data_IF_064289136215
#
_entry.id   IF_064289136215
#
_cell.length_a   1.000
_cell.length_b   1.000
_cell.length_c   1.000
_cell.angle_alpha   90.00
_cell.angle_beta   90.00
_cell.angle_gamma   90.00
#
_symmetry.space_group_name_H-M   'P 1'
#
loop_
_entity.id
_entity.type
_entity.pdbx_description
1 polymer ?
#
# COMPACT_ATOMS: atom_id res chain seq x y z
N UNK A 1 2.56 -5.58 14.32
CA UNK A 1 1.90 -7.01 15.54
C UNK A 1 0.69 -5.85 15.62
N UNK A 2 -0.29 -7.20 16.09
CA UNK A 2 -1.62 -6.62 17.06
C UNK A 2 -2.15 -7.15 18.56
N UNK A 3 -3.21 -6.27 18.84
CA UNK A 3 -3.33 -6.18 20.41
C UNK A 3 -4.84 -5.75 20.38
N UNK A 4 -5.31 -6.35 21.70
CA UNK A 4 -7.09 -5.93 21.82
C UNK A 4 -6.33 -5.43 23.47
N UNK A 5 -6.98 -4.48 23.70
CA UNK A 5 -7.55 -4.10 25.21
C UNK A 5 -7.92 -4.97 26.28
N UNK A 6 -6.93 -5.44 27.50
CA UNK A 6 -7.29 -6.04 28.38
C UNK A 6 -8.58 -5.44 29.38
N UNK A 7 -9.11 -4.20 29.55
CA UNK A 7 -9.93 -3.23 29.91
C UNK A 7 -10.88 -2.99 29.33
N UNK A 8 -10.30 -2.67 28.13
CA UNK A 8 -11.26 -2.69 27.21
C UNK A 8 -11.20 -3.35 25.33
N UNK A 9 -12.04 -4.79 25.67
CA UNK A 9 -11.87 -5.30 24.72
C UNK A 9 -12.13 -5.05 22.76
N UNK A 10 -13.00 -3.60 22.95
CA UNK A 10 -13.15 -3.39 21.94
C UNK A 10 -12.27 -1.98 20.72
N UNK A 11 -11.04 -1.89 22.16
CA UNK A 11 -10.13 -1.30 21.57
C UNK A 11 -9.09 -2.10 20.99
N UNK A 12 -8.55 -1.59 19.88
CA UNK A 12 -7.53 -2.42 19.04
C UNK A 12 -6.20 -1.91 18.99
N UNK A 13 -4.90 -2.15 18.87
CA UNK A 13 -3.63 -2.27 18.60
C UNK A 13 -2.91 -2.33 17.83
N UNK A 14 -2.47 -1.90 16.44
CA UNK A 14 -1.64 -2.54 16.00
C UNK A 14 0.08 -1.48 16.05
N UNK A 15 0.62 -2.69 16.32
CA UNK A 15 2.18 -1.60 16.13
C UNK A 15 3.31 -2.72 15.37
N UNK A 16 4.76 -1.68 15.59
CA UNK A 16 6.10 -2.14 15.36
C UNK A 16 6.77 -1.64 16.14
N UNK A 17 7.92 -2.64 16.55
CA UNK A 17 9.28 -2.23 17.46
C UNK A 17 10.06 -2.57 16.66
N UNK A 18 10.78 -1.44 16.52
CA UNK A 18 12.65 -1.36 15.50
C UNK A 18 12.95 -0.93 16.04
N UNK A 19 14.32 -0.01 15.59
CA UNK A 19 15.45 0.75 15.84
C UNK A 19 14.92 1.91 15.76
N UNK A 20 13.87 2.18 15.33
CA UNK A 20 12.88 3.67 14.73
C UNK A 20 12.27 3.84 15.85
N UNK A 21 12.22 3.14 17.28
CA UNK A 21 11.29 2.79 18.18
C UNK A 21 9.68 2.52 18.17
N UNK A 22 9.08 2.64 18.76
CA UNK A 22 7.66 1.67 18.91
C UNK A 22 6.72 2.95 18.27
N UNK A 23 6.18 2.54 16.76
CA UNK A 23 5.43 2.78 16.18
C UNK A 23 3.46 2.13 16.34
N UNK A 24 2.68 2.81 16.85
CA UNK A 24 1.20 2.07 17.07
C UNK A 24 0.39 3.23 16.57
N UNK A 25 -0.70 2.36 16.17
CA UNK A 25 -2.03 2.95 15.91
C UNK A 25 -3.16 2.34 16.86
N UNK A 26 -3.47 2.97 17.82
CA UNK A 26 -4.90 2.46 18.74
C UNK A 26 -6.59 2.87 18.42
N UNK A 27 -6.66 1.99 18.16
CA UNK A 27 -8.39 2.55 17.93
C UNK A 27 -8.79 2.31 18.83
N UNK A 28 -9.94 3.12 19.50
CA UNK A 28 -10.39 3.05 21.14
C UNK A 28 -11.95 2.69 20.53
N UNK A 29 -12.91 2.57 21.66
CA UNK A 29 -14.18 2.35 21.78
C UNK A 29 -15.15 3.36 21.10
N UNK A 30 -14.64 4.17 21.24
CA UNK A 30 -15.45 5.24 20.22
C UNK A 30 -15.26 5.53 18.68
N UNK A 31 -14.24 4.63 18.22
CA UNK A 31 -13.73 4.72 16.87
C UNK A 31 -12.73 5.72 16.18
N UNK A 32 -12.34 6.60 17.32
CA UNK A 32 -11.26 7.39 17.11
C UNK A 32 -9.94 6.27 16.77
N UNK A 33 -8.89 7.12 16.39
CA UNK A 33 -7.57 6.67 15.93
C UNK A 33 -6.68 7.48 16.65
N UNK A 34 -6.09 6.50 17.02
CA UNK A 34 -4.37 7.94 17.85
C UNK A 34 -3.46 7.04 17.34
N UNK A 35 -1.98 7.42 16.98
CA UNK A 35 -1.20 7.52 16.79
C UNK A 35 -0.53 7.64 17.94
N UNK A 36 1.00 6.44 18.36
CA UNK A 36 1.73 6.61 19.12
C UNK A 36 3.32 6.31 18.56
N UNK A 37 4.16 7.69 17.95
CA UNK A 37 4.93 7.57 17.71
C UNK A 37 6.35 8.35 18.32
N UNK A 38 7.29 7.69 18.20
CA UNK A 38 8.84 8.44 18.85
C UNK A 38 8.69 9.99 18.51
N UNK A 39 8.81 11.07 19.09
CA UNK A 39 8.83 12.73 18.85
C UNK A 39 10.51 12.81 17.86
N UNK A 40 11.14 12.05 17.77
CA UNK A 40 12.73 11.88 16.94
C UNK A 40 13.08 10.38 17.43
N UNK A 41 13.95 9.96 16.34
CA UNK A 41 14.48 9.04 16.30
C UNK A 41 15.75 8.17 17.63
N UNK A 42 15.81 9.67 18.02
CA UNK A 42 16.75 8.91 19.53
C UNK A 42 16.00 9.65 20.86
N UNK A 43 14.51 9.73 20.68
CA UNK A 43 14.04 10.13 21.66
C UNK A 43 13.05 9.16 22.62
N UNK A 44 13.38 9.00 24.03
CA UNK A 44 12.37 8.54 24.70
C UNK A 44 11.01 8.91 24.75
N UNK A 45 10.53 10.14 24.45
CA UNK A 45 9.30 10.50 24.65
C UNK A 45 8.63 10.53 23.15
N UNK A 46 7.41 9.76 23.58
CA UNK A 46 6.51 9.81 22.57
C UNK A 46 5.25 11.20 22.33
N UNK A 47 4.87 11.16 20.86
CA UNK A 47 4.08 11.61 20.74
C UNK A 47 2.74 10.80 20.37
N UNK A 48 1.76 11.42 21.06
CA UNK A 48 0.10 10.75 21.02
C UNK A 48 -0.77 11.71 20.19
N UNK A 49 -0.98 11.46 19.16
CA UNK A 49 -2.09 12.12 18.17
C UNK A 49 -2.75 11.43 17.38
N UNK A 50 -4.22 12.12 16.93
CA UNK A 50 -5.08 11.54 16.07
C UNK A 50 -4.90 12.24 14.65
N UNK A 51 -5.63 11.48 13.71
CA UNK A 51 -5.39 11.78 12.25
C UNK A 51 -5.30 13.39 12.15
N UNK A 52 -6.08 14.64 12.77
CA UNK A 52 -6.37 15.69 12.43
C UNK A 52 -4.71 16.53 12.97
N UNK A 53 -3.93 16.02 13.37
CA UNK A 53 -2.44 16.57 13.35
C UNK A 53 -1.75 16.87 12.68
N UNK A 54 -2.14 15.74 11.69
CA UNK A 54 -1.18 16.18 10.08
C UNK A 54 -2.09 17.58 9.30
N UNK A 55 -2.72 17.89 10.38
CA UNK A 55 -3.70 19.21 8.99
C UNK A 55 -4.07 18.48 7.84
N UNK A 56 -5.04 19.36 7.23
CA UNK A 56 -5.75 18.88 5.52
C UNK A 56 -4.94 19.31 4.70
N UNK A 57 -3.68 18.84 4.63
CA UNK A 57 -3.23 19.10 3.14
C UNK A 57 -3.41 17.87 2.19
N UNK A 58 -4.03 19.05 1.29
CA UNK A 58 -4.84 18.47 0.18
C UNK A 58 -2.96 18.14 -0.68
N UNK A 59 -2.38 17.29 -0.69
CA UNK A 59 -1.65 16.85 -1.70
C UNK A 59 -2.52 16.72 -3.00
N UNK A 60 -2.19 17.57 -3.91
CA UNK A 60 -2.69 16.83 -4.82
C UNK A 60 -2.37 15.52 -5.62
N UNK A 61 -2.97 14.51 -5.58
CA UNK A 61 -2.95 13.10 -5.99
C UNK A 61 -2.39 12.86 -7.34
N UNK A 62 -1.39 12.77 -8.69
CA UNK A 62 -1.20 12.34 -9.23
C UNK A 62 -1.02 10.85 -9.69
N UNK A 63 -2.36 10.29 -9.89
CA UNK A 63 -2.60 9.16 -9.60
C UNK A 63 -2.22 8.76 -11.52
N UNK A 64 -1.51 7.74 -11.85
CA UNK A 64 -1.37 7.11 -13.38
C UNK A 64 -1.81 5.91 -13.67
N UNK A 65 -2.49 5.30 -12.90
CA UNK A 65 -2.96 4.18 -12.95
C UNK A 65 -4.03 4.35 -14.42
N UNK A 66 -4.08 3.98 -15.43
CA UNK A 66 -4.99 3.99 -16.54
C UNK A 66 -6.00 3.22 -16.26
N UNK A 67 -7.02 3.98 -16.16
CA UNK A 67 -8.71 2.78 -16.04
C UNK A 67 -8.66 1.99 -17.27
N UNK A 68 -8.06 1.97 -18.47
CA UNK A 68 -7.96 1.61 -19.65
C UNK A 68 -7.53 -0.21 -19.65
N UNK A 69 -7.43 -0.92 -18.60
CA UNK A 69 -6.91 -2.10 -18.65
C UNK A 69 -8.00 -2.65 -18.79
N UNK A 70 -8.50 -3.37 -19.53
CA UNK A 70 -9.78 -4.24 -20.22
C UNK A 70 -9.47 -5.59 -19.31
N UNK A 71 -9.74 -5.46 -17.91
CA UNK A 71 -10.15 -6.83 -17.45
C UNK A 71 -11.13 -7.54 -18.49
N UNK A 72 -10.67 -8.65 -18.86
CA UNK A 72 -11.87 -9.06 -19.88
C UNK A 72 -13.23 -9.12 -18.91
N UNK A 73 -14.16 -8.25 -19.11
CA UNK A 73 -15.29 -8.23 -18.63
C UNK A 73 -16.11 -9.86 -19.13
N UNK A 74 -15.73 -10.28 -20.29
CA UNK A 74 -16.11 -11.58 -20.34
C UNK A 74 -15.80 -12.98 -19.25
N UNK A 75 -14.49 -12.45 -19.03
CA UNK A 75 -13.96 -13.44 -18.16
C UNK A 75 -14.08 -13.39 -16.75
N UNK A 76 -14.79 -12.25 -16.36
CA UNK A 76 -15.06 -11.92 -15.29
C UNK A 76 -16.81 -12.59 -14.90
N UNK A 77 -17.45 -11.99 -16.19
CA UNK A 77 -18.69 -12.44 -16.30
C UNK A 77 -19.02 -14.07 -16.23
N UNK A 78 -18.14 -14.45 -16.90
CA UNK A 78 -18.60 -16.01 -17.33
C UNK A 78 -18.09 -17.15 -15.46
N UNK A 79 -16.91 -16.15 -14.85
CA UNK A 79 -16.44 -16.73 -13.92
C UNK A 79 -17.99 -16.40 -13.14
N UNK A 80 -18.23 -15.51 -12.67
CA UNK A 80 -20.01 -15.23 -12.33
C UNK A 80 -20.89 -16.13 -12.42
N UNK A 81 -21.30 -15.93 -14.09
CA UNK A 81 -22.51 -16.82 -14.27
C UNK A 81 -22.50 -18.23 -14.77
N UNK A 82 -20.86 -18.92 -14.52
CA UNK A 82 -20.71 -20.39 -14.04
C UNK A 82 -21.04 -20.56 -12.72
N UNK A 83 -21.00 -19.70 -11.62
CA UNK A 83 -21.25 -19.99 -10.31
C UNK A 83 -22.90 -20.04 -10.27
N UNK A 84 -23.60 -21.47 -10.54
CA UNK A 84 -24.82 -21.30 -10.09
C UNK A 84 -25.52 -20.29 -8.98
N UNK A 85 -26.43 -19.29 -9.29
CA UNK A 85 -27.08 -18.59 -8.29
C UNK A 85 -28.20 -19.76 -7.49
N UNK A 86 -26.98 -19.55 -6.31
CA UNK A 86 -27.76 -20.26 -5.21
C UNK A 86 -27.82 -19.19 -4.73
N UNK A 87 -28.85 -19.24 -3.74
CA UNK A 87 -29.55 -17.79 -2.92
C UNK A 87 -28.86 -17.44 -1.73
N UNK A 88 -27.28 -17.48 -1.79
CA UNK A 88 -25.77 -17.16 -0.79
C UNK A 88 -25.97 -15.83 -1.13
N UNK A 89 -26.87 -14.83 -0.94
CA UNK A 89 -26.17 -13.68 -1.21
C UNK A 89 -24.93 -12.74 -0.38
N UNK A 90 -24.35 -14.15 0.44
CA UNK A 90 -23.02 -13.44 1.51
C UNK A 90 -21.82 -13.68 0.41
N UNK A 91 -21.44 -13.59 -0.56
CA UNK A 91 -20.77 -13.66 -1.22
C UNK A 91 -19.19 -13.10 -0.72
N UNK A 92 -19.13 -12.31 -0.05
CA UNK A 92 -18.40 -11.09 0.79
C UNK A 92 -17.90 -11.21 1.95
N UNK A 93 -18.42 -12.21 2.93
CA UNK A 93 -18.68 -11.77 4.33
C UNK A 93 -18.06 -13.86 4.68
N UNK A 94 -17.13 -13.99 4.36
CA UNK A 94 -16.74 -15.75 4.69
C UNK A 94 -15.70 -15.36 5.87
N UNK A 95 -15.44 -14.47 6.55
CA UNK A 95 -15.00 -14.03 7.57
C UNK A 95 -13.57 -14.66 7.79
N UNK A 96 -12.66 -14.35 6.25
CA UNK A 96 -11.62 -15.29 6.21
C UNK A 96 -10.16 -13.50 6.06
N UNK A 97 -9.81 -13.86 6.72
CA UNK A 97 -8.36 -12.85 6.43
C UNK A 97 -7.37 -13.33 5.52
N UNK A 98 -7.19 -12.49 4.04
CA UNK A 98 -6.37 -13.12 2.92
C UNK A 98 -5.45 -12.65 3.24
N UNK A 99 -4.07 -13.61 3.27
CA UNK A 99 -2.62 -12.85 3.24
C UNK A 99 -1.96 -12.90 2.01
N UNK A 100 -1.41 -12.04 1.50
CA UNK A 100 -0.53 -11.78 0.50
C UNK A 100 0.74 -11.56 0.82
N UNK A 101 1.57 -11.77 0.21
CA UNK A 101 3.15 -11.88 -0.02
C UNK A 101 3.47 -11.05 -0.73
N UNK A 102 3.79 -9.68 -0.10
CA UNK A 102 4.32 -8.25 -0.28
C UNK A 102 5.73 -8.35 -0.86
N UNK A 103 6.61 -8.09 -2.00
CA UNK A 103 7.40 -7.76 -2.02
C UNK A 103 7.39 -6.08 -2.25
N UNK A 104 8.44 -5.42 -1.69
CA UNK A 104 8.37 -3.89 -1.73
C UNK A 104 9.87 -3.58 -1.68
N UNK A 105 10.02 -3.01 -2.88
CA UNK A 105 11.63 -2.22 -3.48
C UNK A 105 11.41 -0.59 -2.57
N UNK A 106 12.52 0.06 -3.08
CA UNK A 106 12.60 1.11 -2.73
C UNK A 106 13.96 1.45 -4.17
N UNK A 107 13.30 2.67 -4.00
CA UNK A 107 14.82 2.86 -4.79
C UNK A 107 16.00 4.09 -3.79
N UNK A 108 16.93 4.42 -4.38
CA UNK A 108 18.02 5.35 -3.54
C UNK A 108 18.06 6.48 -2.80
N UNK A 109 17.01 7.15 -3.49
CA UNK A 109 16.58 8.44 -3.51
C UNK A 109 15.37 8.25 -1.97
N UNK A 110 14.71 7.29 -2.22
CA UNK A 110 13.74 6.64 -1.00
C UNK A 110 14.44 7.09 0.13
N UNK A 111 15.26 5.60 0.20
CA UNK A 111 16.20 5.32 1.50
C UNK A 111 17.06 6.37 1.71
N UNK A 112 17.51 7.21 1.17
CA UNK A 112 18.59 8.44 1.70
C UNK A 112 17.60 9.62 2.68
N UNK A 113 15.77 9.76 2.81
CA UNK A 113 15.56 10.08 3.42
C UNK A 113 15.50 9.17 4.69
N UNK A 114 15.78 8.10 4.81
CA UNK A 114 15.81 7.23 6.15
C UNK A 114 16.73 6.42 6.84
N UNK A 115 17.31 6.00 5.45
CA UNK A 115 18.79 5.11 5.85
C UNK A 115 19.76 5.48 6.91
N UNK A 116 20.24 7.06 7.20
CA UNK A 116 21.24 7.76 8.24
C UNK A 116 22.59 7.21 8.10
N UNK A 117 23.24 7.46 9.10
CA UNK A 117 24.29 7.01 9.11
C UNK A 117 24.63 5.64 9.83
N UNK A 118 25.79 4.70 9.23
CA UNK A 118 25.93 3.49 9.83
C UNK A 118 26.58 2.50 8.56
N UNK A 119 26.32 1.06 8.54
CA UNK A 119 26.96 0.00 8.02
C UNK A 119 25.63 -0.16 6.72
N UNK A 120 26.26 -0.66 5.88
CA UNK A 120 25.29 -0.90 5.04
C UNK A 120 24.05 -1.48 5.58
N UNK A 121 24.17 -3.02 6.46
CA UNK A 121 22.98 -3.68 7.12
C UNK A 121 22.36 -2.38 8.21
N UNK A 122 22.92 -1.54 9.00
CA UNK A 122 21.83 -0.81 10.14
C UNK A 122 21.43 0.10 9.14
N UNK A 123 21.50 0.55 7.74
CA UNK A 123 20.60 1.76 7.02
C UNK A 123 19.61 1.07 6.42
N UNK A 124 20.09 -0.52 5.93
CA UNK A 124 18.87 -1.03 5.16
C UNK A 124 17.60 -1.29 6.62
N UNK A 125 17.83 -1.54 7.00
CA UNK A 125 17.52 -1.97 8.57
C UNK A 125 16.59 -0.83 8.95
N UNK A 126 17.11 0.36 8.98
CA UNK A 126 16.23 1.83 9.21
C UNK A 126 15.18 2.05 8.23
N UNK A 127 15.79 1.77 6.52
CA UNK A 127 14.45 2.05 5.31
C UNK A 127 13.65 0.69 5.72
N UNK A 128 13.75 -0.38 5.83
CA UNK A 128 13.17 -1.23 6.05
C UNK A 128 12.68 -1.27 7.32
N UNK A 129 12.28 -0.69 8.38
CA UNK A 129 11.81 0.24 9.52
C UNK A 129 10.81 0.87 8.98
N UNK A 130 10.84 1.75 8.34
CA UNK A 130 9.80 3.22 7.67
C UNK A 130 9.03 2.23 6.65
N UNK A 131 9.46 1.31 5.79
CA UNK A 131 8.27 0.68 4.93
C UNK A 131 7.59 -0.08 5.87
N UNK A 132 8.12 -0.77 6.76
CA UNK A 132 7.52 -2.01 8.22
C UNK A 132 6.21 -0.87 8.39
N UNK A 133 6.78 0.47 8.85
CA UNK A 133 5.73 1.12 9.41
C UNK A 133 4.32 1.83 8.36
N UNK A 134 4.82 2.21 7.32
CA UNK A 134 4.23 2.58 6.23
C UNK A 134 2.71 1.41 5.93
N UNK A 135 3.21 -0.32 5.64
CA UNK A 135 2.63 -1.24 5.53
C UNK A 135 1.92 -1.44 6.74
N UNK A 136 2.10 -0.91 7.81
CA UNK A 136 1.24 -1.27 8.80
C UNK A 136 -0.09 -0.73 8.83
N UNK A 137 0.33 0.35 8.51
CA UNK A 137 -0.91 1.96 8.28
C UNK A 137 -1.74 1.39 7.00
N UNK A 138 -1.00 1.00 6.01
CA UNK A 138 -2.23 0.04 5.25
C UNK A 138 -2.65 -1.31 5.51
N UNK A 139 -2.00 -1.98 6.24
CA UNK A 139 -2.65 -3.00 7.00
C UNK A 139 -3.64 -3.04 8.09
N UNK A 140 -3.64 -2.18 8.15
CA UNK A 140 -4.93 -1.28 9.31
C UNK A 140 -6.37 -1.56 8.67
N UNK A 141 -6.14 -0.39 7.34
CA UNK A 141 -7.48 -0.52 6.50
C UNK A 141 -7.90 -1.72 5.94
N UNK A 142 -6.52 -2.26 5.35
CA UNK A 142 -7.24 -3.34 4.45
C UNK A 142 -7.46 -4.89 5.48
N UNK A 143 -7.18 -5.08 6.49
CA UNK A 143 -7.73 -5.69 7.51
C UNK A 143 -9.08 -5.37 7.91
N UNK A 144 -8.83 -4.50 8.17
CA UNK A 144 -10.65 -4.04 8.93
C UNK A 144 -11.64 -4.40 7.17
N UNK A 145 -11.65 -3.12 6.29
CA UNK A 145 -12.35 -3.28 5.27
C UNK A 145 -12.54 -3.93 4.11
N UNK A 146 -11.15 -4.51 3.88
CA UNK A 146 -11.25 -5.70 3.12
C UNK A 146 -10.68 -7.28 3.57
N UNK A 147 -10.64 -7.15 4.69
CA UNK A 147 -10.20 -8.62 5.07
C UNK A 147 -8.60 -9.23 4.32
N UNK A 148 -7.84 -8.40 4.00
CA UNK A 148 -6.58 -8.44 3.09
C UNK A 148 -5.20 -8.30 3.85
N UNK A 149 -4.57 -9.02 4.31
CA UNK A 149 -3.17 -9.26 5.12
C UNK A 149 -2.14 -8.81 4.15
N UNK A 150 -1.19 -7.82 4.11
CA UNK A 150 -0.01 -7.77 3.46
C UNK A 150 1.34 -8.33 4.05
N UNK A 151 1.74 -9.08 3.80
CA UNK A 151 3.50 -9.87 4.52
C UNK A 151 4.30 -9.34 4.10
N UNK A 152 5.83 -9.22 4.34
CA UNK A 152 6.84 -9.41 3.78
C UNK A 152 7.24 -10.31 3.28
N UNK A 153 7.58 -10.31 1.79
CA UNK A 153 8.76 -11.66 1.77
C UNK A 153 9.84 -11.81 2.38
N UNK A 154 10.97 -13.07 2.85
CA UNK A 154 11.52 -12.86 3.61
C UNK A 154 13.12 -12.28 3.39
N UNK A 155 13.50 -11.89 2.17
CA UNK A 155 14.80 -10.91 1.47
C UNK A 155 14.45 -10.02 1.37
N UNK A 156 13.82 -9.46 1.95
CA UNK A 156 13.48 -7.76 1.68
C UNK A 156 14.50 -6.78 1.34
N UNK A 157 15.52 -6.90 2.37
CA UNK A 157 16.42 -6.51 2.50
C UNK A 157 17.69 -6.31 0.99
N UNK A 158 17.52 -7.25 0.20
CA UNK A 158 18.18 -7.15 -1.30
C UNK A 158 17.37 -6.81 -2.25
N UNK A 159 15.84 -5.75 -2.22
CA UNK A 159 15.52 -4.81 -3.09
C UNK A 159 15.47 -3.73 -2.07
N UNK A 160 15.92 -3.21 -0.92
CA UNK A 160 16.14 -1.59 -0.45
C UNK A 160 17.68 -1.61 -1.11
N UNK A 161 17.44 -0.45 -2.48
CA UNK A 161 18.64 0.11 -2.80
C UNK A 161 19.11 2.02 -1.88
N UNK A 162 20.42 1.70 -1.70
CA UNK A 162 20.56 2.65 -0.80
C UNK A 162 21.83 3.54 -1.65
N UNK A 163 21.72 3.19 -3.14
CA UNK A 163 22.52 4.75 -3.77
C UNK A 163 21.60 5.15 -5.09
N UNK A 164 20.60 5.92 -5.23
CA UNK A 164 20.39 6.21 -6.57
C UNK A 164 20.92 6.27 -8.10
N UNK A 165 22.30 6.25 -7.79
CA UNK A 165 23.03 6.23 -9.34
C UNK A 165 23.31 4.48 -9.49
N UNK A 166 22.96 4.09 -8.95
CA UNK A 166 23.06 2.41 -8.89
C UNK A 166 21.79 1.22 -9.17
N UNK A 167 20.77 2.31 -8.76
CA UNK A 167 19.61 1.29 -8.32
C UNK A 167 18.95 1.55 -10.15
N UNK A 168 17.81 0.20 -10.31
CA UNK A 168 18.07 0.21 -11.23
C UNK A 168 16.82 0.97 -12.48
N UNK A 169 15.55 2.21 -11.42
CA UNK A 169 14.49 2.58 -11.73
C UNK A 169 14.34 3.60 -12.88
N UNK A 170 15.33 4.88 -12.50
CA UNK A 170 16.08 5.87 -14.07
C UNK A 170 14.73 6.71 -14.34
N UNK A 171 13.46 6.45 -13.65
CA UNK A 171 12.26 6.66 -13.82
C UNK A 171 11.22 6.11 -14.29
N UNK A 172 11.56 5.10 -14.88
CA UNK A 172 10.90 4.00 -15.14
C UNK A 172 10.31 3.07 -14.03
N UNK A 173 9.83 3.64 -13.55
CA UNK A 173 9.13 2.49 -11.74
C UNK A 173 8.59 0.98 -12.51
N UNK A 174 7.43 1.03 -13.26
CA UNK A 174 6.21 0.38 -13.27
C UNK A 174 6.79 -1.01 -14.21
N UNK A 175 7.65 -0.86 -14.95
CA UNK A 175 8.26 -2.03 -16.02
C UNK A 175 9.48 -2.61 -15.27
N UNK A 176 10.52 -1.16 -14.76
CA UNK A 176 11.31 -2.01 -13.90
C UNK A 176 11.28 -2.63 -12.44
N UNK A 177 10.36 -1.91 -11.88
CA UNK A 177 9.41 -2.96 -10.21
C UNK A 177 9.68 -4.52 -10.34
N UNK A 178 8.62 -4.82 -11.81
CA UNK A 178 8.56 -6.01 -12.09
C UNK A 178 9.35 -6.69 -12.58
N UNK A 179 10.51 -6.56 -13.37
CA UNK A 179 11.80 -6.82 -13.61
C UNK A 179 13.21 -7.01 -12.34
N UNK A 180 13.35 -6.28 -11.57
CA UNK A 180 13.75 -5.92 -10.55
C UNK A 180 13.54 -7.39 -9.05
N UNK A 181 12.12 -7.11 -9.17
CA UNK A 181 11.54 -7.61 -8.34
C UNK A 181 11.33 -9.24 -8.62
N UNK A 182 11.10 -9.69 -9.60
CA UNK A 182 11.48 -10.96 -10.95
C UNK A 182 12.75 -11.61 -10.53
N UNK A 183 13.77 -10.66 -10.71
CA UNK A 183 14.99 -11.13 -10.86
C UNK A 183 15.70 -11.70 -9.85
N UNK A 184 15.30 -10.58 -8.64
CA UNK A 184 15.49 -10.41 -7.14
C UNK A 184 15.11 -11.77 -5.99
N UNK A 185 13.79 -11.50 -6.00
CA UNK A 185 13.12 -12.46 -5.09
C UNK A 185 12.76 -13.59 -5.97
N UNK A 186 12.27 -13.65 -7.26
CA UNK A 186 11.96 -14.49 -8.15
C UNK A 186 10.37 -14.53 -8.28
N UNK A 187 9.23 -14.19 -9.56
CA UNK A 187 8.24 -14.61 -9.66
C UNK A 187 7.35 -15.16 -9.02
N UNK A 188 7.88 -16.73 -8.62
CA UNK A 188 6.95 -16.81 -7.50
C UNK A 188 6.77 -16.79 -6.21
N UNK A 189 7.40 -16.23 -5.81
CA UNK A 189 8.40 -15.58 -4.14
C UNK A 189 7.21 -14.51 -3.80
N UNK A 190 6.51 -13.76 -4.90
CA UNK A 190 5.40 -12.64 -3.78
C UNK A 190 4.19 -12.81 -4.64
N UNK A 191 3.11 -12.31 -4.31
CA UNK A 191 1.87 -12.53 -4.83
C UNK A 191 1.56 -11.07 -5.39
N UNK A 192 2.06 -9.61 -4.97
CA UNK A 192 1.89 -8.42 -4.94
C UNK A 192 3.26 -7.76 -4.77
N UNK A 193 3.81 -6.61 -5.81
CA UNK A 193 5.08 -6.53 -5.95
C UNK A 193 5.19 -4.96 -5.83
N UNK A 194 5.61 -3.79 -5.42
CA UNK A 194 5.66 -2.63 -4.85
C UNK A 194 7.07 -2.01 -4.94
N UNK A 195 6.70 -0.24 -5.19
CA UNK A 195 8.00 0.09 -5.15
C UNK A 195 7.98 1.67 -4.65
N UNK A 196 8.77 1.97 -3.44
CA UNK A 196 8.66 3.21 -2.95
C UNK A 196 9.59 4.21 -3.79
N UNK A 197 9.58 5.33 -3.68
CA UNK A 197 10.61 6.53 -4.47
C UNK A 197 10.01 7.58 -4.16
N UNK A 198 10.91 8.78 -4.50
CA UNK A 198 10.25 9.95 -4.26
C UNK A 198 9.95 11.09 -5.77
N UNK A 199 9.15 10.26 -6.56
CA UNK A 199 8.67 10.94 -7.69
C UNK A 199 7.09 11.64 -6.80
N UNK A 200 6.87 12.43 -7.58
CA UNK A 200 5.17 12.93 -7.41
C UNK A 200 4.63 11.78 -8.07
N UNK A 201 3.70 11.26 -7.05
CA UNK A 201 2.50 9.99 -7.80
C UNK A 201 3.02 8.62 -7.73
N UNK A 202 1.86 8.04 -8.28
CA UNK A 202 1.78 6.43 -7.70
C UNK A 202 0.80 5.87 -9.10
N UNK A 203 1.26 4.85 -9.37
CA UNK A 203 0.94 3.75 -10.26
C UNK A 203 0.95 2.71 -10.10
N UNK A 204 -0.06 1.50 -10.28
CA UNK A 204 -0.57 0.20 -9.60
C UNK A 204 0.14 -0.36 -10.81
N UNK A 205 0.32 0.61 -12.22
CA UNK A 205 0.86 -0.72 -13.33
C UNK A 205 -0.07 -1.15 -13.78
N UNK A 206 -1.36 -2.03 -13.58
CA UNK A 206 -2.82 -2.59 -13.94
C UNK A 206 -3.73 -2.05 -12.52
N UNK A 207 -4.90 -2.66 -12.98
CA UNK A 207 -6.07 -2.73 -12.12
C UNK A 207 -6.15 -4.34 -11.54
N UNK A 208 -5.85 -4.65 -10.99
CA UNK A 208 -6.70 -6.21 -10.85
C UNK A 208 -5.56 -7.05 -10.66
N UNK A 209 -4.09 -7.11 -10.83
CA UNK A 209 -3.29 -7.95 -10.89
C UNK A 209 -2.46 -8.55 -9.90
N UNK A 210 -3.12 -8.49 -8.92
CA UNK A 210 -1.64 -9.50 -7.82
C UNK A 210 -1.99 -10.49 -8.54
N UNK A 211 -1.18 -11.62 -7.80
CA UNK A 211 -1.12 -12.83 -8.06
C UNK A 211 -0.74 -12.84 -9.91
N UNK A 212 -1.08 -12.03 -10.95
CA UNK A 212 -0.82 -12.42 -12.33
C UNK A 212 0.53 -12.12 -12.13
N UNK A 213 1.42 -13.33 -13.06
CA UNK A 213 2.82 -13.05 -13.73
C UNK A 213 2.76 -13.19 -15.74
N UNK A 214 1.78 -12.61 -16.32
CA UNK A 214 2.09 -12.48 -17.80
C UNK A 214 3.42 -11.49 -17.73
N UNK A 215 4.38 -11.97 -18.58
CA UNK A 215 5.68 -11.98 -18.89
C UNK A 215 5.94 -10.77 -19.56
N UNK A 216 5.40 -9.84 -19.92
CA UNK A 216 5.65 -9.08 -20.98
C UNK A 216 4.26 -7.81 -21.19
N UNK A 217 3.07 -8.27 -19.79
CA UNK A 217 1.44 -7.39 -20.61
C UNK A 217 1.53 -6.26 -19.06
N UNK A 218 1.17 -5.24 -19.25
CA UNK A 218 0.55 -4.42 -18.05
C UNK A 218 0.23 -4.60 -16.70
N UNK A 219 -0.17 -6.46 -17.54
CA UNK A 219 -0.81 -7.40 -16.36
C UNK A 219 0.05 -8.40 -15.22
N UNK A 220 1.01 -7.35 -14.67
CA UNK A 220 1.88 -7.90 -13.81
C UNK A 220 2.18 -7.74 -12.35
N UNK A 221 2.08 -8.36 -11.53
CA UNK A 221 2.14 -8.20 -9.98
C UNK A 221 2.63 -7.40 -9.67
N UNK A 222 4.00 -7.21 -9.83
CA UNK A 222 5.30 -6.77 -9.49
C UNK A 222 5.42 -4.83 -10.09
N UNK A 223 4.29 -5.04 -10.90
CA UNK A 223 4.27 -3.17 -11.43
C UNK A 223 4.09 -1.80 -10.59
N UNK A 224 3.84 -2.08 -9.39
CA UNK A 224 3.11 -1.18 -8.64
C UNK A 224 4.27 -0.07 -8.04
N UNK A 225 3.94 1.20 -8.23
CA UNK A 225 5.00 1.84 -7.62
C UNK A 225 4.47 3.22 -6.42
N UNK A 226 4.47 3.68 -5.73
CA UNK A 226 3.77 5.06 -5.12
C UNK A 226 5.52 6.08 -4.83
N UNK A 227 5.34 7.43 -5.13
CA UNK A 227 6.18 7.94 -4.74
C UNK A 227 5.95 9.46 -4.29
N UNK A 228 6.64 9.75 -3.34
CA UNK A 228 6.28 11.41 -2.85
C UNK A 228 7.34 12.03 -2.32
N UNK A 229 7.82 13.27 -2.60
CA UNK A 229 9.60 13.80 -2.32
C UNK A 229 9.50 13.74 -0.74
N UNK A 230 8.55 13.97 0.31
CA UNK A 230 8.41 13.89 1.75
C UNK A 230 7.38 12.08 1.60
N UNK A 231 8.04 11.21 1.80
CA UNK A 231 7.51 9.89 1.64
C UNK A 231 7.04 9.40 3.39
N UNK A 232 6.66 10.33 3.88
CA UNK A 232 6.20 10.13 5.56
C UNK A 232 4.42 10.70 5.82
N UNK A 233 4.02 9.81 6.91
CA UNK A 233 2.77 10.72 7.03
C UNK A 233 1.33 9.88 6.48
N UNK A 234 0.16 9.91 7.16
CA UNK A 234 -0.89 9.23 6.30
C UNK A 234 -0.76 9.95 5.05
N UNK A 235 -0.55 11.33 4.57
CA UNK A 235 -0.48 11.30 3.05
C UNK A 235 0.32 10.66 2.21
N UNK A 236 1.32 10.23 2.54
CA UNK A 236 2.11 8.55 1.38
C UNK A 236 1.56 7.69 2.00
N UNK A 237 1.48 7.82 3.05
CA UNK A 237 0.85 5.66 3.18
C UNK A 237 -0.43 5.40 3.09
N UNK A 238 -1.47 6.41 3.27
CA UNK A 238 -2.40 6.29 3.30
C UNK A 238 -3.10 6.73 2.02
N UNK A 239 -3.46 7.71 1.59
CA UNK A 239 -3.58 8.61 0.55
C UNK A 239 -2.98 8.21 -0.84
N UNK A 240 -1.88 7.30 -0.59
CA UNK A 240 -0.95 7.40 -2.07
C UNK A 240 -0.87 5.58 -2.19
N UNK A 241 -0.19 5.22 -0.75
CA UNK A 241 0.74 3.78 -0.74
C UNK A 241 -1.18 2.80 -0.77
N UNK A 242 -1.93 2.96 0.11
CA UNK A 242 -2.74 2.23 0.19
C UNK A 242 -3.70 2.86 -1.20
N UNK A 243 -3.77 3.76 -2.09
CA UNK A 243 -4.45 4.09 -2.79
C UNK A 243 -4.29 3.21 -3.97
N UNK A 244 -2.78 3.40 -4.61
CA UNK A 244 -2.29 2.25 -5.57
C UNK A 244 -1.86 0.88 -5.17
N UNK A 245 -1.94 0.24 -3.95
CA UNK A 245 -2.33 -0.79 -4.11
C UNK A 245 -3.58 -1.16 -3.99
N UNK A 246 -4.50 -0.26 -3.74
CA UNK A 246 -6.13 -0.62 -4.02
C UNK A 246 -6.25 -1.21 -5.23
N UNK A 247 -5.64 -0.10 -6.41
CA UNK A 247 -5.78 -0.66 -7.46
C UNK A 247 -4.72 -1.28 -7.87
N UNK A 248 -4.13 -2.31 -7.47
CA UNK A 248 -3.26 -3.56 -7.58
C UNK A 248 -4.21 -4.55 -6.96
N UNK A 249 -4.87 -4.31 -6.32
CA UNK A 249 -6.34 -5.42 -5.82
C UNK A 249 -7.43 -5.04 -6.79
N UNK A 250 -7.95 -4.29 -7.67
CA UNK A 250 -8.61 -4.29 -8.42
C UNK A 250 -9.66 -2.85 -8.20
N UNK A 251 -9.50 -2.44 -7.49
CA UNK A 251 -10.10 -1.10 -6.42
C UNK A 251 -10.14 -0.19 -8.28
N UNK A 252 -10.97 0.80 -8.77
CA UNK A 252 -11.12 1.56 -9.27
C UNK A 252 -11.32 3.02 -8.85
N UNK A 253 -11.13 4.07 -9.18
CA UNK A 253 -11.46 5.22 -8.77
C UNK A 253 -13.32 5.78 -7.98
N UNK A 254 -13.78 6.41 -7.10
CA UNK A 254 -15.21 6.04 -6.82
C UNK A 254 -15.65 7.43 -7.80
N UNK A 255 -14.72 7.56 -8.83
CA UNK A 255 -15.29 8.95 -10.17
C UNK A 255 -15.71 7.85 -11.23
N UNK A 256 -15.55 6.52 -11.19
CA UNK A 256 -15.44 6.07 -12.56
C UNK A 256 -16.83 5.32 -12.27
N UNK A 257 -17.84 5.61 -13.50
CA UNK A 257 -19.13 5.08 -13.49
C UNK A 257 -18.66 3.29 -13.72
N UNK A 258 -20.03 3.10 -13.67
CA UNK A 258 -20.30 0.67 -13.31
C UNK A 258 -19.41 0.55 -14.81
N UNK A 259 -19.88 1.04 -15.45
CA UNK A 259 -19.02 0.63 -16.83
C UNK A 259 -17.75 0.38 -17.17
N UNK A 260 -17.29 1.60 -16.11
CA UNK A 260 -15.27 1.20 -15.75
C UNK A 260 -14.59 2.31 -16.99
N UNK A 261 -15.05 2.25 -17.69
CA UNK A 261 -14.54 3.09 -19.22
C UNK A 261 -14.46 4.58 -19.24
N UNK A 262 -15.63 5.25 -18.05
CA UNK A 262 -16.46 6.55 -18.20
C UNK A 262 -15.78 6.90 -17.03
N UNK A 263 -15.64 8.55 -16.79
CA UNK A 263 -15.74 9.60 -15.17
C UNK A 263 -17.22 10.07 -15.08
N UNK A 264 -17.36 9.81 -13.89
CA UNK A 264 -18.21 10.65 -13.24
C UNK A 264 -18.13 12.28 -13.91
N UNK A 265 -19.36 13.02 -14.28
CA UNK A 265 -18.49 14.38 -14.22
C UNK A 265 -18.47 15.51 -13.12
N UNK A 266 -17.90 16.12 -12.76
CA UNK A 266 -18.18 17.22 -11.23
C UNK A 266 -19.88 17.68 -11.35
N UNK A 267 -20.56 17.38 -11.99
CA UNK A 267 -22.07 17.78 -11.64
C UNK A 267 -23.04 16.23 -11.84
N UNK A 268 -21.98 15.31 -11.72
CA UNK A 268 -22.27 13.63 -11.73
C UNK A 268 -22.48 13.37 -9.81
N UNK A 269 -21.23 13.86 -9.44
CA UNK A 269 -21.31 13.92 -8.30
C UNK A 269 -21.86 14.98 -6.96
N UNK A 270 -22.38 14.02 -5.81
CA UNK A 270 -22.01 14.49 -5.06
C UNK A 270 -21.39 15.82 -4.35
N UNK A 271 -21.50 17.01 -3.71
CA UNK A 271 -20.94 17.54 -3.47
C UNK A 271 -20.35 17.55 -1.96
N UNK A 272 -18.73 17.63 -1.81
CA UNK A 272 -18.50 16.90 -0.62
C UNK A 272 -17.83 15.16 -0.52
N UNK A 273 -18.70 14.35 -1.66
CA UNK A 273 -17.78 13.05 -2.11
C UNK A 273 -16.62 13.34 -2.25
N UNK A 274 -15.73 13.50 -1.13
CA UNK A 274 -13.98 13.32 -1.50
C UNK A 274 -14.18 11.66 -2.03
N UNK A 275 -13.35 11.54 -3.03
CA UNK A 275 -12.75 9.85 -3.59
C UNK A 275 -11.49 10.23 -3.13
N UNK A 276 -11.11 9.07 -2.01
CA UNK A 276 -10.24 8.38 -1.51
C UNK A 276 -10.41 7.16 -1.61
N UNK A 277 -10.11 5.85 -2.59
CA UNK A 277 -10.66 4.67 -2.58
C UNK A 277 -11.25 4.03 -1.43
#
# INVERSE_FOLDING_TARGET
QKGTGIDNPLATLRFSVSQIGLHALLHDNSGKVHYIEPESKESDVYKVFDRGYYGTQKIGLDCFTESSSTLDLEEVSSKISNRAVTNDVNLFEDSKLRTFRLALSCTGEYANLFKGNGTEVQQKANVLAEMTKAINRVNEIYERDLGIRLVFVDNMDDVIYLDASTDPWGGEYNTKTAGTLDEVIGVNNYDIGHNFNTSDGGSAGCIGCVCKQASQSSSHKGRGYTGLPDATGDPFYIDYVCHEMGHQFGAYHTMNKCDRGNQFTGSEVEPGSGSSI
#
